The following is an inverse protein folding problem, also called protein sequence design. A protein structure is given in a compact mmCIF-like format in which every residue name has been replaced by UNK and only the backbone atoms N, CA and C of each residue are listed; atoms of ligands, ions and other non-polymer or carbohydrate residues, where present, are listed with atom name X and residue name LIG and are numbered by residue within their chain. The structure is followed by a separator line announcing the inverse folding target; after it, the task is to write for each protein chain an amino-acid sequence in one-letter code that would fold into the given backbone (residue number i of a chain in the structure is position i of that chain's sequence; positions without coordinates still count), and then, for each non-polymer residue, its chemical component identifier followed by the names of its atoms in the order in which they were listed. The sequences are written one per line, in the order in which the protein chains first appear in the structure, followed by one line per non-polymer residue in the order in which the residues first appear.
data_IF_377341817599
#
_entry.id   IF_377341817599
#
_cell.length_a   1.000
_cell.length_b   1.000
_cell.length_c   1.000
_cell.angle_alpha   90.00
_cell.angle_beta   90.00
_cell.angle_gamma   90.00
#
_symmetry.space_group_name_H-M   'P 1'
#
loop_
_entity.id
_entity.type
_entity.pdbx_description
1 polymer ?
#
# COMPACT_ATOMS: atom_id res chain seq x y z
N UNK A 1 23.21 -34.38 26.42
CA UNK A 1 23.42 -32.81 26.37
C UNK A 1 23.37 -32.40 24.67
N UNK A 2 22.06 -32.18 24.22
CA UNK A 2 22.12 -31.92 22.79
C UNK A 2 21.92 -30.25 22.82
N UNK A 3 22.60 -29.36 21.75
CA UNK A 3 22.34 -28.51 22.08
C UNK A 3 21.07 -28.29 20.96
N UNK A 4 20.39 -27.64 21.57
CA UNK A 4 18.62 -26.61 20.21
C UNK A 4 19.68 -26.01 19.37
N UNK A 5 19.85 -26.13 18.47
CA UNK A 5 19.79 -24.82 16.96
C UNK A 5 18.81 -24.70 16.74
N UNK A 6 18.52 -23.71 17.42
CA UNK A 6 17.03 -22.32 16.74
C UNK A 6 17.77 -22.05 15.40
N UNK A 7 17.31 -22.39 14.59
CA UNK A 7 17.16 -21.64 13.20
C UNK A 7 17.67 -19.97 13.56
N UNK A 8 18.40 -19.49 13.14
CA UNK A 8 18.32 -17.92 12.47
C UNK A 8 17.27 -17.09 12.73
N UNK A 9 16.50 -16.93 13.60
CA UNK A 9 15.32 -15.70 13.61
C UNK A 9 15.14 -15.64 11.71
N UNK A 10 13.11 -15.71 11.59
CA UNK A 10 12.99 -15.23 10.44
C UNK A 10 13.36 -13.49 10.84
N UNK A 11 14.35 -12.91 10.51
CA UNK A 11 14.35 -11.72 10.19
C UNK A 11 13.11 -11.06 9.80
N UNK A 12 11.97 -10.71 10.66
CA UNK A 12 11.24 -9.93 10.11
C UNK A 12 11.64 -8.57 9.60
N UNK A 13 11.45 -7.87 8.49
CA UNK A 13 11.93 -7.60 7.86
C UNK A 13 11.11 -6.40 8.18
N UNK A 14 12.49 -5.73 9.64
CA UNK A 14 11.73 -4.33 10.56
C UNK A 14 11.63 -3.32 9.75
N UNK A 15 11.20 -3.18 8.32
CA UNK A 15 10.85 -2.13 7.82
C UNK A 15 9.45 -1.99 8.10
N UNK A 16 9.05 -0.93 8.62
CA UNK A 16 7.91 -0.63 9.03
C UNK A 16 7.30 0.22 7.93
N UNK A 17 6.15 -0.82 6.85
CA UNK A 17 5.54 -0.69 6.58
C UNK A 17 4.29 0.34 6.42
N UNK A 18 4.26 1.36 5.90
CA UNK A 18 2.63 2.53 5.96
C UNK A 18 2.19 2.33 5.23
N UNK A 19 0.74 2.26 5.32
CA UNK A 19 -0.42 1.68 4.85
C UNK A 19 -1.26 3.16 4.79
N UNK A 20 -1.80 3.86 4.05
CA UNK A 20 -2.87 4.45 3.93
C UNK A 20 -3.70 4.56 3.25
N UNK A 21 -4.89 4.77 3.52
CA UNK A 21 -6.04 4.67 2.50
C UNK A 21 -6.69 6.20 3.02
N UNK A 22 -7.14 6.65 1.60
CA UNK A 22 -7.67 8.02 1.09
C UNK A 22 -8.41 7.64 -0.04
N UNK A 23 -9.92 8.20 0.19
CA UNK A 23 -10.35 8.40 -0.15
C UNK A 23 -11.19 9.73 -0.63
N UNK A 24 -10.71 10.27 -2.04
CA UNK A 24 -10.61 11.58 -2.34
C UNK A 24 -12.13 12.08 -2.57
N UNK A 25 -12.76 13.13 -3.04
CA UNK A 25 -14.15 13.35 -3.72
C UNK A 25 -13.44 13.96 -4.91
N UNK A 26 -14.42 13.49 -6.06
CA UNK A 26 -14.56 13.70 -7.32
C UNK A 26 -13.67 15.17 -7.49
N UNK A 27 -13.08 15.09 -8.43
CA UNK A 27 -12.22 16.91 -8.68
C UNK A 27 -13.25 17.39 -9.43
N UNK A 28 -14.65 18.05 -8.93
CA UNK A 28 -15.67 18.76 -9.86
C UNK A 28 -15.37 20.32 -10.00
N UNK A 29 -14.39 20.75 -9.76
CA UNK A 29 -13.46 21.97 -9.48
C UNK A 29 -13.80 22.03 -11.31
N UNK A 30 -14.08 21.33 -12.40
CA UNK A 30 -13.76 21.58 -13.74
C UNK A 30 -15.86 21.55 -14.18
N UNK A 31 -16.51 21.23 -13.30
CA UNK A 31 -18.02 21.00 -13.58
C UNK A 31 -17.99 20.21 -14.28
N UNK A 32 -17.16 19.25 -14.39
CA UNK A 32 -16.81 18.02 -15.98
C UNK A 32 -17.46 16.44 -15.03
N UNK A 33 -18.43 16.37 -15.29
CA UNK A 33 -19.34 14.76 -14.57
C UNK A 33 -19.22 13.67 -15.38
N UNK A 34 -17.94 13.14 -15.32
CA UNK A 34 -17.97 11.86 -15.99
C UNK A 34 -18.50 10.51 -16.12
N UNK A 35 -19.05 10.37 -17.05
CA UNK A 35 -19.87 8.96 -17.01
C UNK A 35 -19.60 7.97 -16.39
N UNK A 36 -20.30 7.28 -15.81
CA UNK A 36 -19.82 5.86 -15.38
C UNK A 36 -18.86 4.97 -15.46
N UNK A 37 -18.92 4.88 -16.70
CA UNK A 37 -18.11 3.90 -18.00
C UNK A 37 -17.04 4.61 -18.27
N UNK A 38 -16.66 5.92 -18.14
CA UNK A 38 -15.86 6.61 -18.60
C UNK A 38 -14.67 6.77 -17.69
N UNK A 39 -13.25 6.45 -18.43
CA UNK A 39 -11.85 6.82 -18.01
C UNK A 39 -12.15 8.04 -17.74
N UNK A 40 -11.61 8.37 -16.33
CA UNK A 40 -11.08 9.78 -16.15
C UNK A 40 -10.13 10.11 -16.76
N UNK A 41 -9.79 11.24 -17.06
CA UNK A 41 -7.89 11.28 -17.61
C UNK A 41 -7.21 11.55 -16.65
N UNK A 42 -5.59 11.48 -17.08
CA UNK A 42 -4.48 10.73 -15.87
C UNK A 42 -5.04 13.24 -15.43
N UNK A 43 -4.74 13.08 -14.17
CA UNK A 43 -4.32 14.09 -13.65
C UNK A 43 -3.24 14.08 -12.90
N UNK A 44 -1.54 14.75 -13.24
CA UNK A 44 -0.68 15.06 -13.45
C UNK A 44 -0.90 15.77 -11.29
N UNK A 45 -1.87 16.64 -11.07
CA UNK A 45 -1.83 17.50 -9.97
C UNK A 45 -2.54 16.07 -8.75
N UNK A 46 -3.73 15.30 -9.37
CA UNK A 46 -3.70 14.69 -8.35
C UNK A 46 -2.44 13.24 -8.23
N UNK A 47 -1.81 13.10 -9.01
CA UNK A 47 -0.74 11.81 -8.66
C UNK A 47 -0.08 12.69 -8.11
N UNK A 48 0.63 13.65 -8.24
CA UNK A 48 1.75 14.12 -7.16
C UNK A 48 0.92 14.20 -6.33
N UNK A 49 -0.02 14.82 -5.66
CA UNK A 49 -0.92 14.26 -4.07
C UNK A 49 -0.45 13.27 -3.50
N UNK A 50 -1.04 12.08 -4.55
CA UNK A 50 -1.20 10.99 -4.13
C UNK A 50 0.45 10.41 -3.89
N UNK A 51 1.50 10.84 -4.47
CA UNK A 51 3.10 10.68 -4.17
C UNK A 51 3.62 11.73 -3.26
N UNK A 52 3.06 12.48 -2.53
CA UNK A 52 3.36 13.29 -1.57
C UNK A 52 2.83 12.94 -0.36
N UNK A 53 1.69 11.88 0.07
CA UNK A 53 0.88 11.16 0.77
C UNK A 53 2.21 10.33 1.74
N UNK A 54 2.72 9.31 0.97
CA UNK A 54 3.69 8.60 1.26
C UNK A 54 4.91 9.07 1.28
N UNK A 55 4.96 10.43 0.73
CA UNK A 55 6.58 10.87 1.12
C UNK A 55 6.23 11.40 2.20
N UNK A 56 5.08 12.12 2.79
CA UNK A 56 4.93 13.20 4.72
C UNK A 56 5.15 12.02 5.81
N UNK A 57 4.79 10.75 4.70
CA UNK A 57 4.87 9.66 5.90
C UNK A 57 6.05 9.33 5.96
N UNK A 58 6.93 8.77 5.15
CA UNK A 58 8.50 8.79 5.31
C UNK A 58 8.71 9.81 5.83
N UNK A 59 8.64 11.16 5.23
CA UNK A 59 9.32 12.08 6.56
C UNK A 59 9.15 11.97 8.20
N UNK A 60 7.88 11.83 8.24
CA UNK A 60 7.30 11.52 9.76
C UNK A 60 7.87 10.68 10.33
N UNK A 61 8.22 9.19 10.06
CA UNK A 61 8.92 8.25 10.15
C UNK A 61 10.30 7.79 10.59
N UNK A 62 11.01 9.18 9.53
CA UNK A 62 12.24 9.41 9.66
C UNK A 62 12.60 9.94 10.79
N UNK A 63 11.88 11.08 11.37
CA UNK A 63 12.72 12.19 12.10
C UNK A 63 12.17 12.05 13.42
N UNK A 64 11.30 10.73 13.77
CA UNK A 64 10.84 10.49 14.70
C UNK A 64 11.76 9.41 15.56
N UNK A 65 12.57 8.95 14.78
CA UNK A 65 13.45 7.41 15.33
C UNK A 65 14.65 8.03 16.36
N UNK A 66 15.82 8.60 15.18
CA UNK A 66 16.68 8.95 15.88
C UNK A 66 17.84 10.00 15.39
N UNK A 67 16.97 11.05 14.34
CA UNK A 67 17.13 12.27 14.07
C UNK A 67 17.99 12.12 12.33
N UNK A 68 17.64 10.33 12.31
CA UNK A 68 18.46 10.06 11.24
C UNK A 68 17.24 9.38 9.85
N UNK A 69 17.53 9.94 8.71
CA UNK A 69 16.89 9.60 7.32
C UNK A 69 17.24 8.28 7.36
N UNK A 70 16.33 7.12 7.26
CA UNK A 70 16.25 6.28 6.85
C UNK A 70 15.20 5.68 5.33
N UNK A 71 15.99 4.46 4.91
CA UNK A 71 15.03 4.00 3.55
C UNK A 71 13.69 3.43 4.16
N UNK A 72 12.74 3.74 3.31
CA UNK A 72 11.13 3.81 3.51
C UNK A 72 10.35 3.31 2.54
N UNK A 73 9.42 2.05 2.49
CA UNK A 73 8.74 1.56 1.95
C UNK A 73 7.08 2.25 1.86
N UNK A 74 6.66 3.17 1.22
CA UNK A 74 5.70 3.64 1.15
C UNK A 74 4.22 3.40 0.34
N UNK A 75 3.14 2.63 0.63
CA UNK A 75 1.76 2.25 0.22
C UNK A 75 1.20 2.85 0.34
N UNK A 76 0.73 3.49 -0.61
CA UNK A 76 -1.02 4.36 -0.76
C UNK A 76 -2.50 3.69 -1.58
N UNK A 77 -2.88 3.43 -0.82
CA UNK A 77 -4.32 2.94 -1.41
C UNK A 77 -5.17 4.06 -1.60
N UNK A 78 -5.63 4.63 -2.94
CA UNK A 78 -6.36 5.71 -3.44
C UNK A 78 -7.65 5.24 -3.79
N UNK A 79 -8.32 5.81 -3.25
CA UNK A 79 -10.24 5.65 -4.18
C UNK A 79 -10.24 7.15 -4.55
N UNK A 80 -10.63 7.62 -6.21
CA UNK A 80 -11.21 8.71 -6.65
C UNK A 80 -12.73 8.50 -7.24
N UNK A 81 -13.81 8.49 -6.38
CA UNK A 81 -15.02 8.19 -6.66
C UNK A 81 -15.19 6.25 -6.64
N UNK A 82 -15.09 6.07 -7.29
CA UNK A 82 -15.95 4.19 -7.75
C UNK A 82 -14.38 3.69 -8.15
N UNK A 83 -12.86 4.34 -8.68
CA UNK A 83 -11.78 3.72 -9.06
C UNK A 83 -10.72 3.60 -7.62
N UNK A 84 -10.34 2.46 -7.64
CA UNK A 84 -9.42 2.14 -6.74
C UNK A 84 -8.46 1.76 -7.31
N UNK A 85 -6.78 2.60 -6.58
CA UNK A 85 -5.27 2.02 -7.47
C UNK A 85 -4.25 1.79 -5.84
N UNK A 86 -3.55 1.13 -5.90
CA UNK A 86 -2.28 0.85 -5.38
C UNK A 86 -1.67 1.66 -6.09
N UNK A 87 -1.01 2.17 -4.77
CA UNK A 87 0.48 3.04 -5.26
C UNK A 87 1.47 2.65 -4.43
N UNK A 88 3.01 2.37 -4.94
CA UNK A 88 4.55 2.42 -3.91
C UNK A 88 5.00 2.65 -4.54
N UNK A 89 6.18 3.28 -3.96
CA UNK A 89 7.34 4.05 -4.07
C UNK A 89 8.42 3.69 -3.18
N UNK A 90 9.61 4.04 -3.02
CA UNK A 90 10.71 3.68 -2.40
C UNK A 90 11.43 4.99 -2.24
N UNK A 91 11.53 4.94 -1.22
CA UNK A 91 12.11 6.55 -0.45
C UNK A 91 13.70 6.52 0.31
N UNK A 92 13.98 6.39 -0.74
CA UNK A 92 16.08 6.29 -0.14
C UNK A 92 16.06 7.21 0.92
N UNK A 93 17.16 6.90 1.81
CA UNK A 93 17.38 7.89 2.53
C UNK A 93 18.34 9.38 2.18
N UNK A 94 18.89 9.01 0.53
CA UNK A 94 19.43 10.01 -0.03
C UNK A 94 18.30 10.97 -0.85
N UNK A 95 17.37 9.82 -1.04
CA UNK A 95 16.49 10.64 -1.48
C UNK A 95 15.88 11.64 -0.35
N UNK A 96 15.15 11.40 0.61
CA UNK A 96 14.90 12.05 1.53
C UNK A 96 15.52 13.24 2.00
N UNK A 97 17.12 12.87 1.94
CA UNK A 97 18.17 13.90 2.40
C UNK A 97 17.94 14.91 1.45
N UNK A 98 17.74 14.52 -0.24
CA UNK A 98 17.89 16.03 -1.01
C UNK A 98 16.72 16.69 -0.84
N UNK A 99 15.65 15.81 -0.71
CA UNK A 99 14.15 16.54 -0.81
C UNK A 99 14.30 17.37 0.48
N UNK A 100 14.76 17.01 1.31
CA UNK A 100 14.95 18.36 2.36
C UNK A 100 16.14 19.37 2.45
N UNK A 101 16.55 18.88 1.22
CA UNK A 101 17.80 20.33 1.31
C UNK A 101 17.07 21.14 0.51
N UNK A 102 17.36 22.33 0.55
CA UNK A 102 17.00 23.66 0.16
C UNK A 102 17.17 24.10 -1.66
N UNK A 103 17.97 22.95 -1.70
CA UNK A 103 18.30 22.58 -3.64
C UNK A 103 17.97 21.53 -3.66
N UNK A 104 16.57 20.83 -4.96
CA UNK A 104 16.48 19.75 -5.24
C UNK A 104 17.11 19.50 -6.44
N UNK A 105 18.20 18.45 -6.65
CA UNK A 105 18.74 17.99 -7.98
C UNK A 105 17.98 17.82 -9.19
N UNK A 106 17.77 18.30 -10.25
CA UNK A 106 17.38 18.28 -10.98
C UNK A 106 16.92 17.09 -11.93
N UNK A 107 18.02 16.17 -11.90
CA UNK A 107 18.20 14.48 -12.44
C UNK A 107 17.65 13.94 -10.95
N UNK A 108 17.04 14.12 -10.15
CA UNK A 108 16.00 13.71 -9.17
C UNK A 108 14.92 12.86 -9.36
N UNK A 109 14.99 11.52 -9.72
CA UNK A 109 13.68 10.62 -9.84
C UNK A 109 12.90 9.80 -9.16
N UNK A 110 11.79 9.95 -8.43
CA UNK A 110 11.91 8.98 -7.66
C UNK A 110 10.91 7.74 -8.27
N UNK A 111 11.33 6.59 -8.34
CA UNK A 111 10.21 5.48 -9.01
C UNK A 111 9.34 5.03 -8.52
N UNK A 112 7.70 5.53 -8.90
CA UNK A 112 6.89 5.13 -8.53
C UNK A 112 5.95 4.06 -9.15
N UNK A 113 5.22 3.04 -8.57
CA UNK A 113 4.50 1.97 -8.82
C UNK A 113 3.29 2.17 -9.07
N UNK A 114 2.36 1.59 -10.02
CA UNK A 114 1.04 1.75 -9.78
C UNK A 114 0.25 0.34 -10.31
N UNK A 115 -0.49 0.27 -9.43
CA UNK A 115 -1.48 -0.92 -9.76
C UNK A 115 -3.02 -0.30 -10.71
N UNK A 116 -3.35 -1.29 -11.94
CA UNK A 116 -4.09 -1.00 -12.73
C UNK A 116 -5.23 -0.37 -11.76
N UNK A 117 -5.97 0.63 -12.08
CA UNK A 117 -6.68 0.83 -11.40
C UNK A 117 -8.07 0.27 -11.48
N UNK A 118 -8.76 0.17 -10.56
CA UNK A 118 -10.01 -0.92 -10.46
C UNK A 118 -11.56 -0.30 -10.17
N UNK A 119 -12.11 -0.39 -11.03
CA UNK A 119 -13.37 0.25 -10.98
C UNK A 119 -14.53 -0.34 -10.15
N UNK A 120 -14.47 -0.38 -8.98
CA UNK A 120 -15.53 -1.27 -7.72
C UNK A 120 -16.97 -0.42 -8.32
N UNK A 121 -17.30 -0.48 -9.52
CA UNK A 121 -18.64 -0.60 -9.81
C UNK A 121 -18.71 -1.85 -10.65
N UNK A 122 -17.63 -2.39 -10.84
CA UNK A 122 -17.81 -3.75 -11.52
C UNK A 122 -17.51 -4.82 -10.55
N UNK A 123 -18.15 -5.79 -10.19
CA UNK A 123 -17.88 -6.95 -9.33
C UNK A 123 -17.23 -7.83 -9.78
N UNK A 124 -16.68 -8.02 -10.50
CA UNK A 124 -15.40 -8.85 -10.96
C UNK A 124 -14.07 -8.04 -10.97
N UNK A 125 -14.21 -6.31 -10.69
CA UNK A 125 -13.20 -5.59 -10.45
C UNK A 125 -12.61 -5.11 -8.86
N UNK A 126 -14.12 -5.73 -8.30
CA UNK A 126 -13.87 -6.01 -7.01
C UNK A 126 -13.05 -6.52 -5.97
N UNK A 127 -13.22 -7.88 -6.82
CA UNK A 127 -12.57 -9.39 -6.15
C UNK A 127 -11.13 -9.01 -6.53
N UNK A 128 -10.72 -8.49 -7.30
CA UNK A 128 -9.23 -8.48 -7.94
C UNK A 128 -8.55 -7.18 -6.98
N UNK A 129 -9.54 -5.85 -6.83
CA UNK A 129 -9.06 -4.97 -6.21
C UNK A 129 -9.11 -5.09 -4.47
N UNK A 130 -10.08 -6.65 -4.07
CA UNK A 130 -9.95 -6.79 -2.50
C UNK A 130 -8.69 -7.74 -2.67
N UNK A 131 -8.43 -8.66 -3.63
CA UNK A 131 -7.16 -9.23 -3.64
C UNK A 131 -5.87 -8.65 -3.51
N UNK A 132 -5.53 -7.72 -3.84
CA UNK A 132 -4.59 -6.72 -3.95
C UNK A 132 -4.52 -6.00 -2.30
N UNK A 133 -5.60 -5.45 -1.98
CA UNK A 133 -5.67 -5.02 -0.87
C UNK A 133 -5.05 -6.32 0.25
N UNK A 134 -5.95 -7.22 0.45
CA UNK A 134 -5.41 -8.21 1.02
C UNK A 134 -3.90 -8.69 0.33
N UNK A 135 -3.15 -8.89 -0.32
CA UNK A 135 -1.99 -9.11 -0.51
C UNK A 135 -0.70 -8.04 -0.16
N UNK A 136 -1.75 -6.78 0.73
CA UNK A 136 -0.94 -5.98 0.98
C UNK A 136 -0.89 -5.75 2.63
N UNK A 137 -1.84 -6.64 3.11
CA UNK A 137 -1.89 -6.13 4.14
C UNK A 137 -1.60 -7.50 5.18
N UNK A 138 -1.67 -8.49 4.50
CA UNK A 138 -1.71 -10.23 5.04
C UNK A 138 -0.42 -10.80 3.79
N UNK A 139 0.57 -10.17 4.04
CA UNK A 139 1.66 -10.61 2.94
C UNK A 139 1.81 -12.36 3.79
N UNK A 140 1.55 -13.04 2.96
CA UNK A 140 1.83 -14.64 3.46
C UNK A 140 3.06 -14.26 3.65
N UNK A 141 3.02 -15.23 5.34
CA UNK A 141 4.76 -15.58 5.55
C UNK A 141 5.37 -16.31 4.40
N UNK A 142 5.93 -16.28 3.62
CA UNK A 142 6.88 -17.22 2.61
C UNK A 142 6.90 -18.14 3.38
N UNK A 143 6.58 -19.78 2.26
CA UNK A 143 6.45 -20.68 3.38
C UNK A 143 7.70 -21.22 3.25
N UNK A 144 8.37 -20.86 4.86
CA UNK A 144 9.88 -21.79 4.46
C UNK A 144 9.97 -22.88 4.00
N UNK A 145 11.13 -23.01 2.86
CA UNK A 145 11.23 -24.51 2.27
C UNK A 145 10.77 -25.97 2.77
N UNK A 146 9.86 -26.94 2.61
CA UNK A 146 10.07 -28.32 3.55
C UNK A 146 10.77 -28.49 3.83
N UNK A 147 10.93 -27.95 5.49
CA UNK A 147 11.73 -28.87 6.07
C UNK A 147 11.27 -30.08 6.11
N UNK A 148 12.17 -31.29 5.65
CA UNK A 148 11.47 -32.83 5.25
C UNK A 148 11.37 -32.99 7.18
N UNK A 149 10.41 -32.76 7.63
CA UNK A 149 9.89 -33.64 8.61
C UNK A 149 8.02 -33.67 8.05
N UNK A 150 7.89 -35.07 8.28
CA UNK A 150 6.43 -35.32 8.00
C UNK A 150 5.47 -35.06 9.27
N UNK A 151 4.40 -34.24 9.32
CA UNK A 151 3.29 -34.31 10.36
C UNK A 151 2.56 -33.24 9.77
N UNK A 152 1.00 -34.23 9.33
CA UNK A 152 -0.31 -33.33 8.87
C UNK A 152 -0.57 -32.83 9.92
N UNK A 153 -0.47 -30.78 9.52
CA UNK A 153 -1.04 -29.36 10.53
C UNK A 153 -2.37 -28.89 9.39
N UNK A 154 -3.17 -28.98 10.16
CA UNK A 154 -4.30 -28.39 9.81
C UNK A 154 -4.53 -26.51 9.11
N UNK A 155 -4.54 -26.35 8.05
CA UNK A 155 -4.76 -25.14 7.56
C UNK A 155 -5.12 -24.31 8.78
N UNK A 156 -4.55 -23.48 9.07
CA UNK A 156 -5.25 -22.18 10.37
C UNK A 156 -6.45 -21.37 9.63
N UNK A 157 -7.35 -20.76 10.63
CA UNK A 157 -8.39 -20.14 11.28
C UNK A 157 -8.31 -19.11 10.52
N UNK A 158 -7.23 -18.32 10.57
CA UNK A 158 -6.28 -16.64 10.21
C UNK A 158 -6.65 -15.82 9.04
N UNK A 159 -6.92 -16.77 7.99
CA UNK A 159 -7.88 -16.32 6.64
C UNK A 159 -8.88 -15.51 7.32
N UNK A 160 -10.00 -16.60 7.92
CA UNK A 160 -11.41 -16.03 8.05
C UNK A 160 -11.41 -14.56 9.02
N UNK A 161 -10.67 -14.29 9.71
CA UNK A 161 -10.92 -13.27 10.22
C UNK A 161 -10.46 -11.66 9.63
N UNK A 162 -9.35 -11.91 9.05
CA UNK A 162 -8.83 -11.11 8.25
C UNK A 162 -9.84 -10.49 7.05
N UNK A 163 -10.76 -11.76 6.60
CA UNK A 163 -11.81 -11.76 5.52
C UNK A 163 -12.81 -10.65 6.09
N UNK A 164 -13.36 -10.89 7.42
CA UNK A 164 -14.35 -10.40 7.84
C UNK A 164 -14.35 -8.68 8.13
N UNK A 165 -12.79 -8.53 8.63
CA UNK A 165 -12.90 -7.29 8.93
C UNK A 165 -12.18 -6.00 7.51
N UNK A 166 -11.81 -6.82 6.56
CA UNK A 166 -11.84 -6.42 5.16
C UNK A 166 -12.84 -6.28 4.55
N UNK A 167 -14.29 -7.45 4.72
CA UNK A 167 -15.33 -7.22 4.00
C UNK A 167 -16.07 -6.19 4.91
N UNK A 168 -15.97 -5.86 6.04
CA UNK A 168 -16.53 -4.89 6.56
C UNK A 168 -16.31 -3.40 6.37
N UNK A 169 -14.56 -3.29 6.71
CA UNK A 169 -13.89 -2.03 6.06
C UNK A 169 -14.42 -1.51 4.47
N UNK A 170 -14.58 -2.85 3.77
CA UNK A 170 -14.92 -2.55 2.45
C UNK A 170 -16.35 -2.27 2.04
N UNK A 171 -17.41 -2.69 3.09
CA UNK A 171 -19.21 -2.57 3.38
C UNK A 171 -19.26 -1.09 3.82
N UNK A 172 -18.36 -0.39 5.00
CA UNK A 172 -18.24 1.11 4.95
C UNK A 172 -17.67 1.82 4.28
N UNK A 173 -16.65 1.50 3.04
CA UNK A 173 -16.44 2.13 1.89
C UNK A 173 -17.29 2.48 0.91
N UNK A 174 -18.28 1.47 0.75
CA UNK A 174 -19.19 1.00 -0.41
C UNK A 174 -20.36 1.92 0.07
N UNK A 175 -21.21 1.94 1.28
CA UNK A 175 -22.15 2.53 1.68
C UNK A 175 -22.42 3.85 1.92
N UNK A 176 -20.76 4.41 2.43
CA UNK A 176 -20.79 6.36 1.94
C UNK A 176 -21.09 6.48 1.21
N UNK A 177 -21.21 6.11 0.02
CA UNK A 177 -20.78 6.83 -1.50
C UNK A 177 -21.65 6.27 -2.57
N UNK A 178 -22.70 5.31 -2.06
CA UNK A 178 -23.92 5.14 -2.92
C UNK A 178 -24.94 6.21 -2.12
#
# INVERSE_FOLDING_TARGET
MAALCYPPSLQMDTRLKIFRFEAKPRNLSSGVHYHTDEQEPYSDSIFGQEVAEPLGQAFACSNGADGKWNDHDGWLITLHGSKLRVLHAYFSQSYLLQVNSPVLPLEQRLPVWCSPQFNLKYPNEWDQALRMVMGLICPRPCPSPPTRSSSSSPFLPFMTHCFVFLHRLFIVLLFDFA
#
